data_IF_912496957058
#
_entry.id   IF_912496957058
#
_cell.length_a   1.000
_cell.length_b   1.000
_cell.length_c   1.000
_cell.angle_alpha   90.00
_cell.angle_beta   90.00
_cell.angle_gamma   90.00
#
_symmetry.space_group_name_H-M   'P 1'
#
loop_
_entity.id
_entity.type
_entity.pdbx_description
1 polymer ?
#
# COMPACT_ATOMS: atom_id res chain seq x y z
N UNK A 1 41.30 -11.66 -13.68
CA UNK A 1 40.13 -10.51 -13.77
C UNK A 1 38.93 -10.67 -14.06
N UNK A 2 37.72 -11.64 -14.31
CA UNK A 2 36.98 -11.62 -15.64
C UNK A 2 36.22 -10.55 -15.07
N UNK A 3 36.33 -9.53 -16.11
CA UNK A 3 34.64 -8.30 -16.35
C UNK A 3 33.77 -8.65 -15.98
N UNK A 4 33.16 -9.09 -15.10
CA UNK A 4 31.70 -9.37 -15.10
C UNK A 4 30.95 -8.15 -15.64
N UNK A 5 30.30 -8.76 -16.81
CA UNK A 5 29.83 -7.83 -17.80
C UNK A 5 27.79 -7.36 -16.98
N UNK A 6 28.06 -5.72 -17.12
CA UNK A 6 26.77 -5.66 -16.68
C UNK A 6 25.40 -5.94 -16.92
N UNK A 7 24.89 -6.90 -16.42
CA UNK A 7 23.44 -7.52 -16.88
C UNK A 7 22.84 -6.05 -17.11
N UNK A 8 21.52 -6.09 -17.81
CA UNK A 8 20.90 -4.99 -18.14
C UNK A 8 19.94 -5.23 -17.23
N UNK A 9 19.71 -4.71 -15.75
CA UNK A 9 19.12 -5.06 -14.81
C UNK A 9 17.46 -4.26 -15.24
N UNK A 10 16.48 -5.45 -15.26
CA UNK A 10 15.16 -5.29 -15.46
C UNK A 10 14.41 -4.33 -14.32
N UNK A 11 13.33 -3.49 -14.76
CA UNK A 11 12.64 -2.84 -13.32
C UNK A 11 11.12 -3.57 -13.32
N UNK A 12 10.52 -4.89 -12.89
CA UNK A 12 9.15 -4.73 -12.69
C UNK A 12 8.26 -4.32 -11.56
N UNK A 13 7.39 -3.01 -11.39
CA UNK A 13 6.63 -2.66 -10.80
C UNK A 13 5.11 -3.53 -10.92
N UNK A 14 4.61 -3.78 -9.49
CA UNK A 14 3.38 -4.27 -9.18
C UNK A 14 2.43 -3.54 -8.74
N UNK A 15 0.72 -3.71 -8.57
CA UNK A 15 0.34 -3.06 -7.92
C UNK A 15 0.02 -4.50 -6.69
N UNK A 16 -0.08 -4.47 -5.35
CA UNK A 16 -0.30 -5.56 -4.29
C UNK A 16 -1.62 -5.44 -3.68
N UNK A 17 -2.82 -6.18 -3.87
CA UNK A 17 -4.10 -6.07 -3.10
C UNK A 17 -3.80 -7.08 -1.73
N UNK A 18 -4.66 -6.46 -0.69
CA UNK A 18 -4.17 -7.07 0.45
C UNK A 18 -3.07 -7.14 1.77
N UNK A 19 -2.73 -6.08 1.28
CA UNK A 19 -1.92 -5.77 2.18
C UNK A 19 -2.29 -4.98 3.26
N UNK A 20 -1.96 -5.14 4.40
CA UNK A 20 -2.77 -4.34 6.03
C UNK A 20 -2.01 -3.23 6.95
N UNK A 21 -0.54 -4.06 6.77
CA UNK A 21 0.59 -3.27 7.76
C UNK A 21 1.80 -3.71 7.65
N UNK A 22 2.61 -3.71 7.98
CA UNK A 22 4.57 -2.95 7.88
C UNK A 22 4.74 -5.12 7.67
N UNK A 23 3.98 -5.92 8.65
CA UNK A 23 4.79 -7.23 8.35
C UNK A 23 4.21 -7.93 7.29
N UNK A 24 3.07 -7.05 6.52
CA UNK A 24 2.88 -7.68 4.62
C UNK A 24 4.26 -7.40 4.01
N UNK A 25 4.50 -5.88 4.15
CA UNK A 25 5.35 -5.53 3.30
C UNK A 25 6.74 -6.38 3.25
N UNK A 26 7.09 -6.74 5.12
CA UNK A 26 8.38 -7.51 5.10
C UNK A 26 8.40 -8.75 4.63
N UNK A 27 7.20 -9.70 4.38
CA UNK A 27 6.71 -10.49 3.52
C UNK A 27 6.68 -10.93 2.53
N UNK A 28 6.35 -10.07 1.63
CA UNK A 28 6.68 -9.90 0.25
C UNK A 28 8.01 -9.72 -0.04
N UNK A 29 9.05 -8.94 0.54
CA UNK A 29 10.30 -8.75 0.17
C UNK A 29 11.14 -9.72 0.66
N UNK A 30 10.52 -10.69 1.71
CA UNK A 30 11.30 -12.05 1.85
C UNK A 30 10.63 -12.85 0.86
N UNK A 31 9.85 -13.23 0.12
CA UNK A 31 9.26 -14.18 -0.56
C UNK A 31 10.37 -14.10 -1.98
N UNK A 32 10.29 -12.69 -2.41
CA UNK A 32 10.57 -12.22 -3.65
C UNK A 32 12.18 -12.48 -3.26
N UNK A 33 12.79 -11.48 -2.63
CA UNK A 33 13.77 -11.61 -2.22
C UNK A 33 14.76 -13.45 -2.78
N UNK A 34 14.04 -13.90 -2.73
CA UNK A 34 14.33 -15.75 -2.71
C UNK A 34 14.91 -15.97 -3.94
N UNK A 35 13.90 -15.53 -5.27
CA UNK A 35 14.29 -16.01 -6.45
C UNK A 35 15.80 -15.60 -6.47
N UNK A 36 16.45 -16.21 -7.48
CA UNK A 36 17.88 -16.12 -8.11
C UNK A 36 17.88 -15.46 -9.16
N UNK A 37 18.38 -14.24 -9.31
CA UNK A 37 18.23 -12.93 -9.81
C UNK A 37 17.57 -11.73 -9.62
N UNK A 38 16.82 -11.96 -8.38
CA UNK A 38 16.55 -10.60 -7.52
C UNK A 38 17.56 -9.80 -6.66
N UNK A 39 17.75 -8.56 -7.20
CA UNK A 39 18.88 -7.40 -6.59
C UNK A 39 18.26 -6.24 -5.67
N UNK A 40 17.05 -6.08 -6.08
CA UNK A 40 16.26 -5.42 -5.21
C UNK A 40 15.01 -5.44 -5.15
N UNK A 41 14.33 -5.09 -4.00
CA UNK A 41 12.82 -5.39 -3.72
C UNK A 41 12.46 -3.84 -2.81
N UNK A 42 11.75 -3.05 -3.14
CA UNK A 42 11.09 -2.05 -2.50
C UNK A 42 9.77 -3.00 -2.64
N UNK A 43 9.06 -2.14 -1.61
CA UNK A 43 7.09 -2.73 -1.31
C UNK A 43 7.13 -1.56 -0.15
N UNK A 44 5.92 -0.81 -0.94
CA UNK A 44 5.24 0.56 -0.22
C UNK A 44 3.60 0.13 -0.17
N UNK A 45 3.90 -0.25 1.27
CA UNK A 45 2.54 -0.38 2.28
C UNK A 45 1.67 1.03 1.70
N UNK A 46 2.08 2.04 1.56
CA UNK A 46 1.22 3.28 1.36
C UNK A 46 0.32 3.65 0.47
N UNK A 47 0.97 2.69 -0.97
CA UNK A 47 0.99 3.11 -2.78
C UNK A 47 0.08 1.57 -3.23
N UNK A 48 0.12 0.09 -2.39
CA UNK A 48 -0.06 -0.96 -2.41
C UNK A 48 0.73 -1.79 -3.62
N UNK A 49 1.94 -1.24 -3.43
CA UNK A 49 3.33 -1.51 -4.51
C UNK A 49 4.24 -2.36 -4.35
N UNK A 50 4.52 -2.98 -4.97
CA UNK A 50 6.17 -3.47 -4.94
C UNK A 50 7.16 -3.02 -6.26
N UNK A 51 8.35 -2.33 -6.43
CA UNK A 51 8.99 -2.02 -7.46
C UNK A 51 10.26 -2.92 -6.91
N UNK A 52 10.85 -3.83 -7.93
CA UNK A 52 11.23 -4.87 -8.21
C UNK A 52 12.73 -4.98 -9.19
N UNK A 53 13.76 -4.78 -9.14
CA UNK A 53 15.48 -5.09 -10.10
C UNK A 53 15.38 -5.80 -9.76
N UNK A 54 15.14 -6.46 -11.28
CA UNK A 54 16.23 -8.05 -11.30
C UNK A 54 16.71 -8.28 -12.88
N UNK A 55 17.58 -9.55 -12.51
CA UNK A 55 18.10 -10.00 -13.76
C UNK A 55 17.32 -10.57 -15.06
N UNK A 56 16.64 -9.94 -15.99
CA UNK A 56 16.07 -11.17 -16.94
C UNK A 56 16.57 -12.07 -17.54
N UNK A 57 18.01 -12.77 -17.54
CA UNK A 57 18.21 -13.80 -17.97
C UNK A 57 18.05 -15.03 -17.06
N UNK A 58 17.60 -14.32 -15.78
CA UNK A 58 17.82 -15.75 -14.56
C UNK A 58 15.97 -15.71 -14.12
N UNK A 59 15.44 -14.75 -14.07
CA UNK A 59 13.84 -14.54 -13.58
C UNK A 59 12.81 -13.19 -14.27
N UNK A 60 11.68 -14.10 -14.71
CA UNK A 60 10.99 -13.19 -15.44
C UNK A 60 10.28 -12.58 -14.43
N UNK A 61 9.10 -11.55 -15.33
CA UNK A 61 7.79 -10.79 -14.42
C UNK A 61 7.08 -12.04 -13.72
N UNK A 62 6.66 -12.91 -14.61
CA UNK A 62 5.52 -14.50 -14.17
C UNK A 62 6.18 -14.59 -12.74
N UNK A 63 7.04 -15.15 -12.60
CA UNK A 63 8.08 -15.77 -11.50
C UNK A 63 7.41 -15.01 -10.20
N UNK A 64 8.42 -13.61 -10.47
CA UNK A 64 7.85 -12.64 -9.24
C UNK A 64 6.51 -12.68 -8.85
N UNK A 65 5.74 -12.01 -10.00
CA UNK A 65 3.78 -11.99 -10.09
C UNK A 65 3.57 -13.74 -9.77
N UNK A 66 4.15 -14.71 -9.48
CA UNK A 66 4.15 -15.88 -8.67
C UNK A 66 4.11 -15.69 -7.17
N UNK A 67 5.96 -15.64 -7.09
CA UNK A 67 5.97 -15.49 -5.97
C UNK A 67 4.69 -14.42 -4.72
N UNK A 68 4.65 -13.21 -5.50
CA UNK A 68 3.88 -12.48 -4.84
C UNK A 68 2.47 -13.63 -4.18
N UNK A 69 1.63 -13.87 -5.48
CA UNK A 69 0.37 -15.13 -5.12
C UNK A 69 0.47 -15.79 -4.14
N UNK A 70 1.69 -16.49 -4.87
CA UNK A 70 2.26 -17.40 -3.46
C UNK A 70 2.36 -17.40 -2.29
N UNK A 71 2.29 -16.05 -1.73
CA UNK A 71 1.90 -15.96 -0.48
C UNK A 71 0.64 -15.47 0.08
N UNK A 72 -0.15 -15.46 -1.04
CA UNK A 72 -1.61 -15.38 -0.68
C UNK A 72 -1.91 -13.64 -1.00
N UNK A 73 -0.92 -13.24 -1.36
CA UNK A 73 -1.39 -11.83 -2.19
C UNK A 73 -2.14 -11.67 -3.55
N UNK A 74 -2.78 -10.51 -3.24
CA UNK A 74 -3.15 -10.37 -5.31
C UNK A 74 -2.63 -9.65 -5.86
N UNK A 75 -2.25 -9.95 -7.34
CA UNK A 75 -1.15 -8.98 -7.33
C UNK A 75 -2.66 -8.32 -8.74
N UNK A 76 -2.05 -7.32 -9.31
CA UNK A 76 -2.33 -5.81 -10.20
C UNK A 76 -1.96 -5.35 -10.71
N UNK A 77 -2.43 -5.00 -12.19
CA UNK A 77 -1.64 -4.14 -13.17
C UNK A 77 -1.33 -2.63 -12.48
N UNK A 78 -0.38 -1.95 -12.67
CA UNK A 78 -0.10 -0.82 -12.07
C UNK A 78 -0.90 0.44 -12.69
N UNK A 79 -1.20 -0.01 -13.82
CA UNK A 79 -1.45 1.36 -15.63
C UNK A 79 -3.22 1.28 -14.72
N UNK A 80 -3.74 0.27 -14.33
CA UNK A 80 -5.57 0.35 -13.80
C UNK A 80 -5.50 1.12 -12.61
N UNK A 81 -5.85 2.42 -12.93
CA UNK A 81 -5.93 3.03 -11.83
C UNK A 81 -7.82 2.51 -11.35
N UNK A 82 -7.48 2.20 -9.75
CA UNK A 82 -8.88 1.44 -9.31
C UNK A 82 -9.74 2.59 -9.42
N UNK A 83 -11.33 1.94 -10.19
CA UNK A 83 -12.75 3.27 -9.55
C UNK A 83 -12.85 3.07 -8.59
N UNK A 84 -13.90 3.97 -7.99
CA UNK A 84 -13.96 4.15 -6.85
C UNK A 84 -15.26 3.20 -5.88
N UNK A 85 -15.62 2.31 -6.98
CA UNK A 85 -16.81 1.50 -7.21
C UNK A 85 -15.83 0.23 -6.53
N UNK A 86 -14.69 0.02 -7.03
CA UNK A 86 -14.34 -1.04 -6.60
C UNK A 86 -13.22 -1.01 -5.05
N UNK A 87 -12.58 0.33 -4.84
CA UNK A 87 -12.47 0.39 -3.34
C UNK A 87 -13.63 0.20 -2.47
N UNK A 88 -15.04 1.15 -2.79
CA UNK A 88 -16.00 1.00 -1.78
C UNK A 88 -16.64 -0.48 -1.56
N UNK A 89 -16.32 -1.02 -2.82
CA UNK A 89 -16.88 -2.61 -2.39
C UNK A 89 -15.35 -3.45 -1.75
N UNK A 90 -14.56 -3.10 -2.22
CA UNK A 90 -13.66 -3.59 -0.83
C UNK A 90 -13.92 -3.50 0.42
N UNK A 91 -14.09 -2.51 0.60
CA UNK A 91 -14.34 -1.89 1.87
C UNK A 91 -16.05 -2.58 2.24
N UNK A 92 -16.66 -2.59 2.00
CA UNK A 92 -17.86 -3.24 2.20
C UNK A 92 -17.81 -4.63 2.68
N UNK A 93 -17.11 -5.43 1.95
CA UNK A 93 -16.66 -6.88 1.83
C UNK A 93 -15.82 -7.44 3.21
N UNK A 94 -14.78 -5.89 3.45
CA UNK A 94 -14.01 -5.78 4.88
C UNK A 94 -15.01 -5.66 6.12
N UNK A 95 -15.70 -4.88 5.87
CA UNK A 95 -17.05 -4.33 6.67
C UNK A 95 -18.20 -5.43 7.30
N UNK A 96 -18.39 -6.21 6.31
CA UNK A 96 -19.16 -7.55 6.33
C UNK A 96 -18.62 -8.62 7.20
N UNK A 97 -17.19 -8.56 6.30
CA UNK A 97 -16.60 -9.84 7.68
C UNK A 97 -16.05 -9.51 9.40
N UNK A 98 -16.03 -8.21 9.49
CA UNK A 98 -15.71 -7.54 10.62
C UNK A 98 -17.33 -8.06 11.20
N UNK A 99 -18.47 -7.28 10.80
CA UNK A 99 -19.52 -7.11 11.55
C UNK A 99 -20.00 -8.74 11.80
N UNK A 100 -19.73 -10.18 10.65
CA UNK A 100 -19.61 -11.87 11.38
C UNK A 100 -18.85 -11.65 12.43
N UNK A 101 -17.75 -11.44 12.48
CA UNK A 101 -16.58 -11.61 13.24
C UNK A 101 -16.90 -11.07 14.55
N UNK A 102 -17.29 -9.61 14.71
CA UNK A 102 -17.96 -9.03 15.62
C UNK A 102 -19.19 -9.22 16.39
N UNK A 103 -19.93 -10.31 15.87
CA UNK A 103 -20.94 -10.98 16.33
C UNK A 103 -20.79 -12.35 17.08
N UNK A 104 -19.93 -13.46 16.33
CA UNK A 104 -19.57 -14.22 16.53
C UNK A 104 -18.54 -13.90 18.26
N UNK A 105 -17.71 -12.40 18.26
CA UNK A 105 -17.49 -11.97 19.73
C UNK A 105 -18.30 -11.71 20.96
N UNK A 106 -19.39 -10.94 20.21
CA UNK A 106 -20.41 -10.36 21.21
C UNK A 106 -21.15 -11.71 21.99
N UNK A 107 -21.13 -12.87 20.95
CA UNK A 107 -21.74 -14.20 21.63
C UNK A 107 -20.68 -14.58 22.54
N UNK A 108 -19.29 -14.41 22.37
CA UNK A 108 -18.74 -15.60 22.91
C UNK A 108 -18.26 -14.81 24.25
N UNK A 109 -18.47 -13.28 24.23
CA UNK A 109 -17.98 -12.91 25.06
C UNK A 109 -19.49 -12.31 26.26
N UNK A 110 -20.28 -12.52 25.69
CA UNK A 110 -21.83 -12.60 26.44
C UNK A 110 -21.87 -13.76 27.47
N UNK A 111 -21.24 -14.87 26.56
CA UNK A 111 -21.25 -15.98 27.29
C UNK A 111 -20.16 -16.39 28.59
N UNK A 112 -19.06 -15.68 28.67
CA UNK A 112 -17.72 -15.58 29.27
C UNK A 112 -18.08 -15.07 30.45
N UNK A 113 -18.96 -13.23 29.97
CA UNK A 113 -19.24 -12.52 31.13
C UNK A 113 -20.67 -13.21 32.15
N UNK A 114 -21.51 -13.82 31.72
CA UNK A 114 -22.25 -14.77 32.26
C UNK A 114 -22.12 -16.23 32.94
N UNK A 115 -20.77 -16.46 32.44
CA UNK A 115 -19.84 -17.64 33.31
C UNK A 115 -19.23 -16.66 34.82
N UNK A 116 -18.99 -15.38 34.28
CA UNK A 116 -18.30 -14.33 35.57
C UNK A 116 -19.32 -13.97 36.24
N UNK A 117 -20.37 -13.51 35.96
CA UNK A 117 -21.32 -12.61 36.68
C UNK A 117 -22.50 -13.40 37.24
N UNK A 118 -23.02 -14.80 36.57
CA UNK A 118 -23.92 -15.33 36.83
C UNK A 118 -24.25 -16.44 38.07
N UNK A 119 -25.14 -16.37 38.76
CA UNK A 119 -25.57 -17.41 39.72
C UNK A 119 -25.15 -18.60 39.78
N UNK A 120 -24.35 -19.60 40.27
CA UNK A 120 -24.17 -21.06 39.73
C UNK A 120 -25.47 -21.68 39.26
N UNK A 121 -26.46 -21.44 39.64
CA UNK A 121 -27.38 -22.04 39.13
C UNK A 121 -28.16 -21.53 37.96
N UNK A 122 -27.73 -20.09 37.01
CA UNK A 122 -27.60 -19.74 35.97
C UNK A 122 -26.41 -20.44 35.13
N UNK A 123 -25.02 -20.54 35.30
CA UNK A 123 -24.18 -21.41 35.04
C UNK A 123 -24.75 -22.67 34.50
N UNK A 124 -24.89 -23.35 35.61
CA UNK A 124 -25.21 -24.66 35.60
C UNK A 124 -26.34 -25.12 34.51
N UNK A 125 -27.47 -24.04 34.35
CA UNK A 125 -28.03 -23.88 32.71
C UNK A 125 -27.88 -24.10 31.63
N UNK A 126 -26.87 -23.08 31.52
CA UNK A 126 -26.22 -22.68 30.45
C UNK A 126 -24.69 -23.47 29.88
N UNK A 127 -24.05 -24.31 31.06
CA UNK A 127 -23.36 -24.94 30.50
C UNK A 127 -23.39 -26.40 29.47
N UNK A 128 -24.62 -26.65 29.57
CA UNK A 128 -24.44 -27.67 27.98
C UNK A 128 -24.34 -26.71 26.81
N UNK A 129 -25.10 -25.47 26.89
CA UNK A 129 -25.06 -24.93 25.53
C UNK A 129 -24.24 -24.71 25.11
N UNK A 130 -23.48 -23.86 26.45
CA UNK A 130 -21.99 -22.96 25.69
C UNK A 130 -20.74 -24.05 25.71
N UNK A 131 -21.39 -25.54 25.89
CA UNK A 131 -20.39 -26.90 25.43
C UNK A 131 -20.33 -26.56 23.93
N UNK A 132 -21.13 -26.53 23.38
CA UNK A 132 -21.56 -26.76 21.75
C UNK A 132 -21.34 -25.40 21.32
N UNK A 133 -22.15 -24.47 22.37
CA UNK A 133 -22.11 -23.22 21.09
C UNK A 133 -20.36 -22.37 21.04
N UNK A 134 -19.56 -22.55 22.12
CA UNK A 134 -18.39 -21.87 22.26
C UNK A 134 -17.35 -23.21 20.94
N UNK A 135 -17.22 -24.30 20.92
CA UNK A 135 -16.73 -24.95 19.86
C UNK A 135 -16.87 -24.21 18.12
N UNK A 136 -18.37 -24.12 18.41
CA UNK A 136 -19.01 -23.49 16.82
C UNK A 136 -18.34 -22.40 16.44
N UNK A 137 -18.62 -21.36 17.56
CA UNK A 137 -18.33 -19.95 17.39
C UNK A 137 -16.55 -20.21 17.16
N UNK A 138 -15.57 -20.97 17.37
CA UNK A 138 -14.38 -20.79 17.66
C UNK A 138 -13.84 -21.23 16.16
N UNK A 139 -14.73 -22.38 15.69
CA UNK A 139 -14.36 -23.15 14.64
C UNK A 139 -15.03 -21.94 13.06
N UNK A 140 -16.18 -21.75 13.36
CA UNK A 140 -16.66 -20.53 12.75
C UNK A 140 -15.97 -19.38 12.44
N UNK A 141 -15.65 -18.81 13.92
CA UNK A 141 -14.95 -17.66 13.52
C UNK A 141 -13.54 -17.74 12.82
N UNK A 142 -12.85 -18.78 12.91
CA UNK A 142 -11.18 -18.80 12.57
C UNK A 142 -11.13 -19.35 10.95
N UNK A 143 -12.51 -20.37 10.84
CA UNK A 143 -12.50 -20.64 9.14
C UNK A 143 -13.55 -20.13 8.37
N UNK A 144 -14.39 -18.90 9.12
CA UNK A 144 -14.84 -17.88 8.43
C UNK A 144 -14.31 -17.00 8.32
N UNK A 145 -14.97 -15.51 8.58
CA UNK A 145 -14.00 -14.42 8.76
C UNK A 145 -12.22 -14.46 8.29
N UNK A 146 -11.87 -15.53 9.15
CA UNK A 146 -10.60 -15.72 9.76
C UNK A 146 -10.08 -16.60 8.62
N UNK A 147 -10.33 -17.14 7.82
CA UNK A 147 -10.06 -18.07 6.76
C UNK A 147 -8.88 -17.28 5.49
N UNK A 148 -8.97 -16.52 5.09
CA UNK A 148 -7.94 -15.56 4.60
C UNK A 148 -7.01 -15.35 4.64
N UNK A 149 -6.33 -15.45 6.77
CA UNK A 149 -5.54 -15.04 7.50
C UNK A 149 -4.69 -16.17 7.38
N UNK A 150 -5.44 -17.46 7.42
CA UNK A 150 -4.91 -19.12 7.75
C UNK A 150 -4.13 -19.38 5.74
N UNK A 151 -5.09 -18.87 5.20
CA UNK A 151 -4.56 -18.74 3.40
C UNK A 151 -3.18 -18.32 3.01
N UNK A 152 -3.20 -17.40 3.96
CA UNK A 152 -1.69 -16.52 4.10
C UNK A 152 -0.66 -17.07 4.89
N UNK A 153 -1.33 -17.86 6.38
CA UNK A 153 -0.20 -18.04 7.05
C UNK A 153 -0.01 -19.55 6.74
N UNK A 154 -0.41 -20.71 6.39
CA UNK A 154 0.17 -21.69 5.67
C UNK A 154 1.58 -21.50 4.69
N UNK A 155 1.13 -20.77 3.41
CA UNK A 155 2.45 -20.65 2.46
C UNK A 155 3.68 -19.77 3.16
N UNK A 156 3.25 -18.84 4.27
CA UNK A 156 4.39 -17.98 4.80
C UNK A 156 4.86 -19.58 5.62
N UNK A 157 4.42 -20.10 6.36
CA UNK A 157 5.03 -20.88 7.49
C UNK A 157 5.82 -22.16 6.10
N UNK A 158 5.14 -22.31 5.77
CA UNK A 158 6.00 -23.50 4.48
C UNK A 158 7.22 -22.82 3.89
N UNK A 159 7.32 -21.59 4.09
CA UNK A 159 8.80 -21.02 2.81
C UNK A 159 9.05 -20.62 4.23
N UNK A 160 9.17 -20.90 5.86
CA UNK A 160 9.79 -20.31 6.80
C UNK A 160 10.11 -18.73 6.84
N UNK A 161 8.78 -18.25 6.90
CA UNK A 161 8.57 -16.77 6.57
C UNK A 161 7.83 -16.79 8.10
N UNK A 162 8.38 -16.58 9.62
CA UNK A 162 7.26 -16.01 10.46
C UNK A 162 6.80 -14.85 10.22
N UNK A 163 5.42 -14.79 9.78
CA UNK A 163 4.78 -13.40 10.06
C UNK A 163 3.62 -12.94 11.14
N UNK A 164 3.26 -12.04 11.16
CA UNK A 164 1.73 -12.04 12.12
C UNK A 164 0.64 -12.98 11.82
N UNK A 165 0.44 -13.31 10.71
CA UNK A 165 -0.17 -14.41 10.28
C UNK A 165 -0.21 -16.03 10.64
N UNK A 166 1.49 -15.73 10.73
CA UNK A 166 1.57 -17.52 11.30
C UNK A 166 1.46 -17.55 12.84
N UNK A 167 1.82 -16.01 13.30
CA UNK A 167 1.45 -15.96 15.06
C UNK A 167 0.43 -15.93 15.11
N UNK A 168 -0.63 -15.22 14.44
CA UNK A 168 -2.26 -15.52 15.36
C UNK A 168 -2.59 -16.62 14.78
N UNK A 169 -2.40 -17.39 14.04
CA UNK A 169 -2.60 -18.87 13.34
C UNK A 169 -2.17 -20.09 14.36
N UNK A 170 -1.20 -19.76 14.89
CA UNK A 170 -0.79 -20.22 16.25
C UNK A 170 -1.25 -20.36 17.33
N UNK A 171 -2.01 -18.94 17.84
CA UNK A 171 -2.92 -18.51 18.94
C UNK A 171 -4.06 -19.16 18.57
N UNK A 172 -5.02 -18.84 17.59
CA UNK A 172 -6.00 -19.40 17.03
C UNK A 172 -6.19 -20.92 17.64
N UNK A 173 -5.43 -21.68 16.54
CA UNK A 173 -4.56 -23.07 16.38
C UNK A 173 -4.84 -23.73 17.81
N UNK A 174 -3.70 -23.19 18.95
CA UNK A 174 -3.92 -23.62 20.04
C UNK A 174 -4.96 -22.93 20.82
N UNK A 175 -5.83 -22.08 20.59
CA UNK A 175 -6.94 -21.77 21.19
C UNK A 175 -7.65 -22.84 20.77
N UNK A 176 -8.06 -23.69 20.04
CA UNK A 176 -8.75 -24.78 19.14
C UNK A 176 -8.89 -25.98 19.85
N UNK A 177 -7.22 -26.12 19.85
CA UNK A 177 -6.70 -27.77 20.46
C UNK A 177 -6.59 -27.79 21.95
N UNK A 178 -6.50 -26.50 22.53
CA UNK A 178 -6.73 -26.47 24.23
C UNK A 178 -8.08 -26.73 24.49
N UNK A 179 -8.88 -25.84 23.73
CA UNK A 179 -10.42 -25.78 24.07
C UNK A 179 -10.95 -27.47 23.85
N UNK A 180 -10.68 -28.09 22.43
CA UNK A 180 -11.05 -29.81 22.23
C UNK A 180 -10.60 -30.48 23.32
N UNK A 181 -9.45 -30.02 24.07
CA UNK A 181 -8.86 -31.36 25.07
C UNK A 181 -9.77 -30.79 26.23
N UNK A 182 -10.19 -29.86 26.25
CA UNK A 182 -11.02 -29.42 27.73
C UNK A 182 -12.64 -30.03 27.35
N UNK A 183 -12.91 -30.10 26.09
CA UNK A 183 -14.24 -30.90 25.71
C UNK A 183 -14.20 -32.10 26.07
N UNK A 184 -12.78 -33.24 26.30
CA UNK A 184 -12.66 -34.44 26.94
C UNK A 184 -12.23 -34.45 28.27
N UNK A 185 -11.79 -33.37 28.80
CA UNK A 185 -11.26 -33.34 30.24
C UNK A 185 -12.16 -32.25 31.20
N UNK A 186 -13.15 -32.37 31.59
CA UNK A 186 -13.93 -31.82 32.11
C UNK A 186 -12.96 -30.74 33.43
N UNK A 187 -11.92 -30.81 33.73
CA UNK A 187 -10.80 -30.40 34.85
C UNK A 187 -10.10 -29.18 33.93
N UNK A 188 -10.23 -28.97 32.47
CA UNK A 188 -9.44 -28.56 31.64
C UNK A 188 -10.71 -27.51 31.18
N UNK A 189 -10.47 -26.25 31.02
CA UNK A 189 -11.00 -24.97 30.99
C UNK A 189 -11.54 -24.64 29.56
N UNK A 190 -12.36 -25.54 29.14
CA UNK A 190 -12.73 -25.49 27.44
C UNK A 190 -13.07 -23.97 26.77
N UNK A 191 -14.04 -23.28 27.92
CA UNK A 191 -14.73 -22.26 26.91
C UNK A 191 -13.34 -20.93 27.15
N UNK A 192 -12.51 -20.76 28.08
CA UNK A 192 -11.42 -19.58 27.53
C UNK A 192 -10.71 -20.23 26.51
N UNK A 193 -9.95 -21.50 26.00
CA UNK A 193 -9.28 -21.43 24.83
C UNK A 193 -9.87 -21.59 23.84
N UNK A 194 -11.44 -21.66 23.40
CA UNK A 194 -12.11 -21.53 21.73
C UNK A 194 -12.31 -19.83 22.45
N UNK A 195 -12.12 -19.24 23.48
CA UNK A 195 -12.86 -17.56 23.74
C UNK A 195 -11.39 -17.14 22.87
N UNK A 196 -9.95 -17.43 23.24
CA UNK A 196 -9.27 -17.16 22.72
C UNK A 196 -9.00 -17.06 20.82
N UNK A 197 -9.42 -18.23 20.73
CA UNK A 197 -9.36 -18.36 18.90
C UNK A 197 -10.85 -17.43 18.21
N UNK A 198 -11.66 -17.22 19.21
CA UNK A 198 -12.60 -16.24 18.41
C UNK A 198 -12.00 -14.12 18.65
N UNK A 199 -11.41 -14.45 20.03
CA UNK A 199 -11.21 -12.98 20.31
C UNK A 199 -9.77 -12.54 19.26
N UNK A 200 -8.62 -12.99 19.31
CA UNK A 200 -7.45 -13.29 18.40
C UNK A 200 -8.41 -12.88 16.73
N UNK A 201 -8.74 -13.81 16.09
CA UNK A 201 -9.02 -13.54 15.15
C UNK A 201 -10.09 -12.44 14.84
N UNK A 202 -10.94 -12.18 15.60
CA UNK A 202 -11.58 -11.31 15.30
C UNK A 202 -10.97 -9.51 15.54
N UNK A 203 -10.41 -9.48 16.39
CA UNK A 203 -8.76 -8.34 16.74
C UNK A 203 -8.21 -8.30 15.52
N UNK A 204 -7.64 -9.57 15.31
CA UNK A 204 -7.14 -9.06 13.39
C UNK A 204 -8.02 -8.71 12.70
N UNK A 205 -9.40 -9.06 12.47
CA UNK A 205 -10.01 -8.35 11.06
C UNK A 205 -10.54 -7.18 11.36
N UNK A 206 -10.65 -6.61 12.27
CA UNK A 206 -10.86 -5.30 13.34
C UNK A 206 -9.98 -4.55 12.43
N UNK A 207 -8.73 -4.59 13.40
CA UNK A 207 -7.13 -4.40 12.47
C UNK A 207 -7.34 -3.92 11.32
N UNK A 208 -7.12 -4.61 10.27
CA UNK A 208 -7.13 -5.18 8.70
C UNK A 208 -8.34 -3.63 8.35
N UNK A 209 -9.38 -4.17 8.85
CA UNK A 209 -10.23 -3.30 8.18
C UNK A 209 -10.33 -1.35 8.61
N UNK A 210 -9.76 -1.52 10.22
CA UNK A 210 -9.62 -0.26 10.57
C UNK A 210 -8.58 0.17 9.37
N UNK A 211 -7.37 -0.34 9.30
CA UNK A 211 -6.08 0.06 8.24
C UNK A 211 -6.74 0.16 7.22
N UNK A 212 -7.56 -0.68 6.53
CA UNK A 212 -8.31 -0.45 4.97
C UNK A 212 -9.34 1.17 5.14
N UNK A 213 -9.73 1.34 5.91
CA UNK A 213 -10.82 2.35 6.31
C UNK A 213 -10.42 3.52 5.78
N UNK A 214 -9.41 3.55 6.98
CA UNK A 214 -8.38 5.02 7.36
C UNK A 214 -7.56 5.04 5.50
N UNK A 215 -7.12 4.27 5.17
CA UNK A 215 -5.96 4.45 3.53
C UNK A 215 -7.20 4.75 2.57
N UNK A 216 -8.26 4.04 2.87
CA UNK A 216 -8.99 4.55 1.38
C UNK A 216 -9.99 6.02 1.44
N UNK A 217 -10.03 6.61 2.74
CA UNK A 217 -10.90 7.66 2.95
C UNK A 217 -9.44 9.10 2.76
N UNK A 218 -8.55 8.59 2.79
CA UNK A 218 -6.75 9.51 2.78
C UNK A 218 -6.91 9.20 0.72
N UNK A 219 -6.93 8.49 0.04
CA UNK A 219 -6.73 8.47 -1.08
C UNK A 219 -7.77 9.39 -1.72
N UNK A 220 -8.40 9.36 -1.64
CA UNK A 220 -9.74 10.06 -2.59
C UNK A 220 -9.52 11.44 -2.45
N UNK A 221 -9.15 12.11 -1.11
CA UNK A 221 -8.34 13.83 -1.35
C UNK A 221 -7.49 14.19 -2.19
N UNK A 222 -6.55 12.95 -2.50
CA UNK A 222 -5.65 13.05 -3.76
C UNK A 222 -6.19 13.23 -5.07
N UNK A 223 -6.72 12.12 -5.33
CA UNK A 223 -6.80 11.99 -6.97
C UNK A 223 -8.37 12.70 -7.26
N UNK A 224 -8.95 14.27 -6.79
CA UNK A 224 -9.48 14.90 -7.29
C UNK A 224 -8.75 16.34 -7.68
N UNK A 225 -7.51 15.63 -7.52
CA UNK A 225 -6.15 16.80 -8.19
C UNK A 225 -5.53 16.31 -9.46
N UNK A 226 -5.54 14.98 -10.04
CA UNK A 226 -5.06 14.20 -11.31
C UNK A 226 -5.38 14.37 -12.52
N UNK A 227 -7.04 14.58 -12.48
CA UNK A 227 -7.56 14.94 -13.36
C UNK A 227 -7.31 15.93 -15.13
N UNK A 228 -6.22 16.63 -14.74
CA UNK A 228 -5.69 17.22 -15.88
C UNK A 228 -5.13 17.21 -16.85
N UNK A 229 -4.59 16.09 -17.31
CA UNK A 229 -4.51 15.27 -18.79
C UNK A 229 -5.45 14.87 -19.57
N UNK A 230 -5.75 15.50 -20.61
CA UNK A 230 -6.73 15.83 -21.41
C UNK A 230 -7.05 14.00 -22.18
N UNK A 231 -8.21 13.42 -22.06
CA UNK A 231 -7.86 11.71 -22.45
C UNK A 231 -7.39 11.16 -24.12
N UNK A 232 -7.80 12.66 -24.68
CA UNK A 232 -8.28 12.11 -26.06
C UNK A 232 -6.79 13.30 -26.95
N UNK A 233 -6.68 12.65 -28.26
CA UNK A 233 -6.32 13.94 -29.32
C UNK A 233 -6.49 13.46 -30.24
N UNK A 234 -6.18 14.66 -31.09
CA UNK A 234 -6.99 14.93 -32.20
C UNK A 234 -5.96 14.63 -33.51
N UNK A 235 -6.25 13.58 -33.96
CA UNK A 235 -5.34 12.92 -35.27
C UNK A 235 -5.80 12.95 -36.31
N UNK A 236 -4.42 13.62 -37.40
CA UNK A 236 -5.15 14.24 -39.43
C UNK A 236 -4.57 12.46 -39.66
N UNK A 237 -5.25 11.49 -40.25
CA UNK A 237 -5.87 9.96 -41.16
C UNK A 237 -6.52 10.72 -42.11
N UNK A 238 -5.29 10.28 -43.58
CA UNK A 238 -6.05 10.46 -44.87
C UNK A 238 -6.84 12.07 -45.12
N UNK A 239 -6.36 13.15 -44.36
CA UNK A 239 -6.47 15.13 -44.32
C UNK A 239 -8.31 14.83 -44.05
N UNK A 240 -8.21 14.01 -42.52
CA UNK A 240 -9.75 13.75 -42.09
C UNK A 240 -9.15 13.93 -40.30
N UNK A 241 -9.82 14.90 -39.44
CA UNK A 241 -9.50 14.98 -38.38
C UNK A 241 -10.01 14.00 -37.48
N UNK A 242 -9.92 13.20 -36.57
CA UNK A 242 -10.64 12.29 -35.65
C UNK A 242 -10.03 12.20 -34.44
N UNK A 243 -10.60 12.16 -33.34
CA UNK A 243 -10.97 12.38 -32.23
C UNK A 243 -10.38 11.14 -31.69
N UNK A 244 -9.37 10.27 -31.26
CA UNK A 244 -8.99 9.02 -30.82
C UNK A 244 -8.75 9.53 -29.07
N UNK A 245 -8.51 7.75 -28.23
CA UNK A 245 -7.60 7.84 -27.12
C UNK A 245 -6.55 8.06 -27.08
N UNK A 246 -5.38 8.51 -25.91
CA UNK A 246 -4.47 8.95 -26.23
C UNK A 246 -3.45 7.28 -26.17
N UNK A 247 -3.93 6.50 -25.78
CA UNK A 247 -3.62 5.30 -26.21
C UNK A 247 -3.40 4.64 -27.31
N UNK A 248 -4.44 5.21 -28.63
CA UNK A 248 -4.25 4.95 -29.73
C UNK A 248 -3.59 5.68 -30.76
N UNK A 249 -3.31 6.58 -30.40
CA UNK A 249 -1.83 7.45 -30.96
C UNK A 249 -0.60 6.69 -31.34
N UNK A 250 0.27 6.93 -32.56
CA UNK A 250 1.53 6.21 -32.52
C UNK A 250 2.67 7.10 -33.01
N UNK A 251 3.49 6.75 -33.05
CA UNK A 251 4.81 7.37 -33.32
C UNK A 251 4.42 7.67 -34.86
N UNK A 252 4.61 8.64 -35.51
CA UNK A 252 4.28 9.75 -36.55
C UNK A 252 2.97 10.01 -37.35
N UNK A 253 1.83 9.40 -36.45
CA UNK A 253 1.12 10.55 -36.01
C UNK A 253 0.79 11.79 -36.38
N UNK A 254 0.21 12.82 -37.18
CA UNK A 254 0.04 13.66 -36.74
C UNK A 254 -1.48 14.47 -36.30
N UNK A 255 -1.07 14.96 -35.19
CA UNK A 255 -1.83 15.49 -34.01
C UNK A 255 -1.84 16.84 -34.25
N UNK A 256 -3.47 17.96 -34.48
CA UNK A 256 -3.62 19.18 -34.59
C UNK A 256 -3.95 19.88 -33.18
N UNK A 257 -3.20 20.52 -32.63
CA UNK A 257 -2.96 21.32 -31.27
C UNK A 257 -3.80 22.53 -31.75
N UNK A 258 -4.98 23.19 -31.11
CA UNK A 258 -5.81 24.41 -31.27
C UNK A 258 -5.18 25.29 -29.88
N UNK A 259 -5.35 26.31 -30.11
CA UNK A 259 -5.01 27.58 -29.35
C UNK A 259 -5.68 27.19 -28.15
N UNK A 260 -4.98 27.21 -26.79
CA UNK A 260 -6.02 26.77 -25.62
C UNK A 260 -5.95 25.61 -25.02
N UNK A 261 -5.45 24.95 -26.21
CA UNK A 261 -5.17 23.00 -25.78
C UNK A 261 -4.08 22.58 -25.50
N UNK A 262 -4.27 21.28 -24.12
CA UNK A 262 -3.09 21.10 -23.79
C UNK A 262 -2.09 19.99 -24.88
N UNK A 263 -0.96 20.37 -25.17
CA UNK A 263 -0.39 19.17 -26.05
C UNK A 263 -0.33 18.12 -25.88
N UNK A 264 -1.00 16.59 -26.33
CA UNK A 264 -1.06 15.57 -25.94
C UNK A 264 -0.06 14.51 -25.60
N UNK A 265 0.77 14.48 -26.59
CA UNK A 265 2.34 14.09 -26.84
C UNK A 265 3.38 14.55 -27.46
N UNK A 266 4.52 14.16 -27.06
CA UNK A 266 5.56 14.58 -27.48
C UNK A 266 6.00 14.39 -29.16
N UNK A 267 6.48 15.76 -29.61
CA UNK A 267 6.50 15.42 -31.52
C UNK A 267 7.01 16.75 -31.57
N UNK A 268 7.31 16.83 -33.01
CA UNK A 268 7.85 17.76 -33.77
C UNK A 268 6.63 18.76 -34.35
N UNK A 269 7.09 20.18 -34.52
CA UNK A 269 5.65 21.11 -35.22
C UNK A 269 5.96 20.20 -36.60
N UNK A 270 5.09 19.89 -37.24
CA UNK A 270 5.38 19.58 -38.37
C UNK A 270 4.91 20.92 -39.93
N UNK A 271 3.91 21.35 -38.97
CA UNK A 271 3.17 22.71 -39.56
C UNK A 271 2.39 23.48 -38.48
N UNK A 272 2.45 25.34 -38.89
CA UNK A 272 1.67 25.92 -38.05
C UNK A 272 2.69 26.65 -36.86
N UNK A 273 2.42 27.72 -36.22
CA UNK A 273 3.57 28.88 -35.50
C UNK A 273 2.50 28.96 -34.18
N UNK A 274 3.48 29.15 -33.08
CA UNK A 274 2.40 29.34 -31.97
C UNK A 274 3.55 29.30 -30.68
N UNK A 275 3.33 29.97 -29.70
CA UNK A 275 3.97 30.23 -28.57
C UNK A 275 3.44 29.14 -27.73
N UNK A 276 4.11 28.08 -27.15
CA UNK A 276 4.23 27.27 -26.23
C UNK A 276 4.31 27.58 -24.73
N UNK A 277 3.57 27.47 -23.79
CA UNK A 277 3.79 27.67 -22.79
C UNK A 277 4.18 25.95 -22.04
N UNK A 278 5.48 25.95 -21.70
CA UNK A 278 5.99 25.02 -21.07
C UNK A 278 6.72 25.49 -19.81
N UNK A 279 5.98 25.93 -18.59
CA UNK A 279 6.04 26.44 -17.59
C UNK A 279 5.94 25.17 -16.47
N UNK A 280 4.83 24.50 -17.01
CA UNK A 280 4.49 23.49 -15.89
C UNK A 280 5.71 22.11 -16.32
N UNK A 281 6.16 22.20 -17.21
CA UNK A 281 7.36 21.24 -17.72
C UNK A 281 9.05 21.38 -17.09
N UNK A 282 9.41 22.95 -17.52
CA UNK A 282 10.47 23.18 -17.92
C UNK A 282 10.64 24.45 -16.17
N UNK A 283 9.32 25.35 -15.94
CA UNK A 283 9.42 26.12 -14.99
C UNK A 283 9.65 27.51 -15.12
N UNK A 284 10.04 27.58 -16.56
CA UNK A 284 10.21 28.83 -16.69
C UNK A 284 9.07 29.54 -17.82
N UNK A 285 8.72 30.98 -16.75
CA UNK A 285 7.50 31.28 -16.78
C UNK A 285 6.82 32.04 -18.65
N UNK A 286 8.07 32.13 -19.47
CA UNK A 286 8.07 32.89 -20.80
C UNK A 286 7.76 31.61 -21.70
N UNK A 287 6.39 31.63 -22.66
CA UNK A 287 6.37 31.19 -23.56
C UNK A 287 7.30 31.08 -24.51
N UNK A 288 7.66 29.56 -25.02
CA UNK A 288 8.37 30.02 -26.19
C UNK A 288 7.77 29.97 -27.18
N UNK A 289 8.32 30.99 -28.44
CA UNK A 289 7.58 30.59 -29.58
C UNK A 289 7.72 29.56 -30.56
N UNK A 290 7.30 28.58 -30.84
CA UNK A 290 7.46 27.29 -31.96
C UNK A 290 6.86 27.20 -33.38
N UNK A 291 7.75 27.00 -34.09
CA UNK A 291 7.82 26.74 -35.43
C UNK A 291 7.89 25.65 -36.10
N UNK A 292 7.75 25.17 -37.44
CA UNK A 292 7.83 23.50 -38.12
C UNK A 292 9.80 23.79 -38.27
N UNK A 293 9.55 22.35 -37.68
CA UNK A 293 10.52 21.47 -37.23
C UNK A 293 11.22 21.21 -35.72
N UNK A 294 10.46 22.30 -34.74
CA UNK A 294 10.89 22.43 -33.61
C UNK A 294 10.13 21.66 -32.49
N UNK A 295 10.90 20.97 -31.68
CA UNK A 295 10.21 20.07 -30.45
C UNK A 295 9.36 20.67 -29.65
N UNK A 296 8.26 19.89 -29.35
CA UNK A 296 7.09 20.66 -28.48
C UNK A 296 6.98 18.97 -27.21
N UNK A 297 6.59 19.53 -26.17
CA UNK A 297 6.52 18.77 -25.47
C UNK A 297 4.60 18.51 -24.73
N UNK A 298 4.57 17.24 -24.76
CA UNK A 298 3.63 16.42 -24.06
C UNK A 298 3.06 17.50 -22.78
N UNK A 299 2.44 17.86 -22.62
CA UNK A 299 1.26 18.02 -21.41
C UNK A 299 1.52 19.88 -21.68
N UNK A 300 2.57 20.87 -21.96
CA UNK A 300 2.92 22.07 -22.35
C UNK A 300 1.54 22.59 -23.09
N UNK A 301 1.34 23.73 -22.94
CA UNK A 301 -0.13 24.44 -23.04
C UNK A 301 0.47 25.17 -24.34
N UNK A 302 -0.50 25.14 -25.65
CA UNK A 302 -0.32 25.63 -26.60
C UNK A 302 -1.42 27.12 -26.52
N UNK A 303 -0.87 28.08 -27.02
CA UNK A 303 -1.00 29.70 -26.53
C UNK A 303 -2.24 30.43 -27.71
N UNK A 304 -1.37 30.78 -28.84
CA UNK A 304 -1.94 31.64 -30.02
C UNK A 304 -2.31 31.20 -31.21
N UNK A 305 -1.48 30.07 -31.55
CA UNK A 305 -1.48 29.65 -32.92
C UNK A 305 -2.40 27.89 -33.26
N UNK A 306 -2.24 27.41 -34.22
CA UNK A 306 -2.59 25.99 -34.46
C UNK A 306 -1.37 25.81 -35.01
N UNK A 307 -1.15 24.25 -34.09
CA UNK A 307 0.08 23.67 -34.38
C UNK A 307 -0.64 21.80 -34.79
N UNK A 308 0.38 21.50 -35.97
CA UNK A 308 0.38 20.17 -36.65
C UNK A 308 1.27 19.67 -36.10
N UNK A 309 1.38 18.72 -35.27
CA UNK A 309 2.61 18.32 -34.58
C UNK A 309 2.59 16.57 -34.68
N UNK A 310 3.87 16.22 -35.69
CA UNK A 310 4.09 15.00 -35.55
C UNK A 310 4.61 13.89 -34.56
N UNK A 311 3.85 13.14 -33.91
CA UNK A 311 4.42 12.34 -32.80
C UNK A 311 5.84 11.60 -33.00
N UNK A 312 7.05 11.78 -32.12
CA UNK A 312 7.93 11.22 -31.74
C UNK A 312 7.79 10.08 -30.89
N UNK A 313 7.68 10.62 -29.90
CA UNK A 313 7.27 9.22 -28.44
C UNK A 313 6.08 9.06 -27.79
N UNK A 314 4.96 8.29 -27.67
CA UNK A 314 3.96 8.43 -27.10
C UNK A 314 4.06 7.11 -25.81
N UNK A 315 3.08 7.18 -24.77
CA UNK A 315 2.99 6.42 -23.52
C UNK A 315 3.94 6.57 -22.85
N UNK A 316 5.10 4.97 -22.22
CA UNK A 316 6.02 5.48 -21.31
C UNK A 316 7.51 5.65 -21.91
N UNK A 317 7.68 5.96 -23.15
CA UNK A 317 8.87 6.97 -24.08
C UNK A 317 8.35 8.48 -23.79
N UNK A 318 7.07 9.16 -23.56
CA UNK A 318 7.09 10.32 -23.27
C UNK A 318 7.83 11.28 -22.17
N UNK A 319 7.84 12.36 -22.39
CA UNK A 319 8.87 13.20 -21.22
C UNK A 319 8.48 13.25 -19.79
N UNK A 320 6.43 13.16 -19.85
CA UNK A 320 5.45 13.33 -19.21
C UNK A 320 5.56 11.78 -18.25
N UNK A 321 5.70 11.13 -19.23
CA UNK A 321 6.20 9.26 -18.74
C UNK A 321 6.66 9.31 -17.97
N UNK A 322 8.14 9.98 -18.21
CA UNK A 322 8.99 9.37 -18.10
C UNK A 322 9.42 10.20 -16.21
N UNK A 323 8.96 11.74 -16.42
CA UNK A 323 9.18 11.95 -15.32
C UNK A 323 7.68 11.59 -14.45
N UNK A 324 6.89 10.72 -14.57
CA UNK A 324 6.01 10.25 -13.79
C UNK A 324 6.54 9.14 -12.79
N UNK A 325 6.91 8.21 -14.36
CA UNK A 325 7.72 7.10 -13.83
C UNK A 325 9.08 7.59 -12.56
N UNK A 326 9.38 8.21 -13.20
CA UNK A 326 10.85 8.18 -12.13
C UNK A 326 10.64 9.14 -10.76
N UNK A 327 9.26 10.11 -10.85
CA UNK A 327 8.72 10.11 -9.30
C UNK A 327 8.02 9.36 -8.78
N UNK A 328 7.31 8.51 -9.33
CA UNK A 328 6.90 6.95 -8.68
C UNK A 328 7.38 5.90 -8.44
N UNK A 329 8.85 6.03 -9.31
CA UNK A 329 10.03 5.43 -8.89
C UNK A 329 10.55 6.06 -7.78
N UNK A 330 10.68 7.11 -7.33
CA UNK A 330 10.98 7.82 -6.60
C UNK A 330 10.15 8.05 -5.09
N UNK A 331 8.71 7.65 -5.27
CA UNK A 331 7.91 7.55 -4.08
C UNK A 331 8.12 5.98 -3.75
N UNK A 332 8.64 5.14 -4.66
CA UNK A 332 8.42 3.93 -4.11
C UNK A 332 9.98 3.69 -3.20
N UNK A 333 10.72 4.79 -3.38
CA UNK A 333 11.62 4.78 -2.32
C UNK A 333 11.35 4.45 -0.62
N UNK A 334 11.79 3.64 -0.11
CA UNK A 334 12.03 3.38 1.33
C UNK A 334 11.67 4.14 2.82
N UNK A 335 10.78 4.98 2.66
CA UNK A 335 10.70 5.69 4.61
C UNK A 335 12.18 5.04 5.70
N UNK A 336 12.50 5.41 6.17
CA UNK A 336 13.59 5.13 7.36
C UNK A 336 13.17 4.16 8.35
N UNK A 337 11.60 4.82 8.31
CA UNK A 337 10.48 4.67 9.82
C UNK A 337 10.10 3.64 9.48
N UNK A 338 9.62 3.18 8.48
CA UNK A 338 8.91 1.48 7.96
C UNK A 338 9.99 0.47 7.95
N UNK A 339 11.66 0.92 7.78
CA UNK A 339 12.74 0.03 7.78
C UNK A 339 12.87 -0.23 9.28
N UNK A 340 12.67 0.65 10.76
CA UNK A 340 13.06 0.43 11.85
C UNK A 340 12.07 -0.82 12.56
N UNK A 341 10.64 -0.35 12.22
CA UNK A 341 9.34 -1.44 12.46
C UNK A 341 9.83 -2.13 11.38
N UNK A 342 9.83 -2.82 10.77
CA UNK A 342 10.38 -4.12 10.17
C UNK A 342 11.37 -4.74 10.22
N UNK A 343 12.44 -4.03 10.69
CA UNK A 343 13.23 -4.96 11.95
C UNK A 343 13.23 -5.37 12.86
N UNK A 344 11.97 -4.44 13.32
CA UNK A 344 11.99 -4.98 14.80
C UNK A 344 11.18 -6.43 14.65
N UNK A 345 10.16 -6.27 13.31
CA UNK A 345 9.10 -7.57 13.37
C UNK A 345 9.80 -8.42 12.98
N UNK A 346 11.35 -8.32 12.05
CA UNK A 346 11.75 -9.44 11.44
C UNK A 346 12.40 -10.44 12.91
N UNK A 347 12.58 -9.97 14.23
CA UNK A 347 12.74 -10.70 15.31
C UNK A 347 11.66 -10.93 16.19
N UNK A 348 10.40 -10.27 16.60
CA UNK A 348 9.47 -10.34 17.39
C UNK A 348 8.76 -11.46 17.34
N UNK A 349 8.63 -11.94 15.63
CA UNK A 349 7.21 -12.81 16.21
C UNK A 349 8.52 -14.24 16.40
N UNK A 350 9.56 -14.25 15.80
CA UNK A 350 10.56 -15.46 16.12
C UNK A 350 10.72 -15.55 17.87
N UNK A 351 11.08 -14.66 18.20
CA UNK A 351 11.00 -14.34 19.64
C UNK A 351 10.02 -14.92 20.54
N UNK A 352 8.76 -14.19 20.03
CA UNK A 352 7.86 -14.24 20.80
C UNK A 352 7.32 -16.19 20.91
N UNK A 353 6.98 -16.82 19.21
CA UNK A 353 7.27 -18.17 19.30
C UNK A 353 8.37 -19.11 20.33
N UNK A 354 9.45 -18.69 20.20
CA UNK A 354 10.62 -19.09 21.10
C UNK A 354 10.26 -18.92 22.24
N UNK A 355 9.59 -18.08 22.96
CA UNK A 355 9.30 -17.86 24.68
C UNK A 355 7.88 -18.94 24.54
N UNK A 356 7.07 -19.07 23.37
CA UNK A 356 6.11 -19.70 23.70
C UNK A 356 6.65 -21.28 23.89
N UNK A 357 7.70 -21.50 22.90
CA UNK A 357 8.46 -22.90 22.85
C UNK A 357 9.14 -23.16 24.26
N UNK A 358 9.69 -22.41 24.73
CA UNK A 358 10.33 -21.92 26.66
C UNK A 358 9.29 -22.34 27.55
N UNK A 359 8.31 -21.74 27.26
CA UNK A 359 7.28 -22.24 28.18
C UNK A 359 6.67 -23.35 28.17
N UNK A 360 6.64 -23.89 27.20
CA UNK A 360 6.11 -25.63 27.33
C UNK A 360 7.15 -26.35 27.85
N UNK A 361 7.95 -26.00 27.42
CA UNK A 361 9.82 -27.14 27.94
C UNK A 361 9.73 -26.95 29.63
N UNK A 362 10.09 -25.71 29.92
CA UNK A 362 10.00 -25.10 31.01
C UNK A 362 8.79 -25.79 32.08
N UNK A 363 7.45 -25.84 32.14
CA UNK A 363 6.39 -26.63 32.64
C UNK A 363 6.26 -27.78 32.09
N UNK A 364 7.08 -28.33 31.29
CA UNK A 364 6.88 -30.13 31.12
C UNK A 364 8.06 -30.20 31.44
N UNK A 365 9.31 -30.59 30.91
CA UNK A 365 10.52 -31.07 31.28
C UNK A 365 11.16 -30.03 32.64
N UNK A 366 11.45 -29.06 32.57
CA UNK A 366 11.74 -28.34 34.08
C UNK A 366 10.70 -28.97 35.17
N UNK A 367 9.59 -29.03 35.08
CA UNK A 367 8.57 -29.26 36.16
C UNK A 367 9.24 -30.64 36.31
N UNK A 368 9.08 -31.78 35.43
CA UNK A 368 9.17 -32.67 35.74
C UNK A 368 10.64 -33.35 36.23
N UNK A 369 11.76 -32.33 35.90
CA UNK A 369 12.80 -32.72 37.14
C UNK A 369 13.08 -32.02 38.05
N UNK A 370 12.02 -31.31 38.68
CA UNK A 370 11.95 -30.48 40.05
C UNK A 370 10.63 -31.77 40.96
N UNK A 371 9.58 -31.32 40.60
CA UNK A 371 8.41 -32.66 40.94
C UNK A 371 8.37 -34.05 40.44
N UNK A 372 9.09 -34.31 39.71
CA UNK A 372 8.73 -35.50 38.89
C UNK A 372 7.43 -35.76 37.76
N UNK A 373 6.51 -35.14 37.73
CA UNK A 373 5.32 -35.04 36.87
C UNK A 373 5.31 -33.52 35.97
N UNK A 374 5.54 -33.77 34.80
CA UNK A 374 5.44 -32.64 34.07
C UNK A 374 3.74 -32.10 34.17
N UNK A 375 3.99 -30.91 34.22
CA UNK A 375 2.40 -29.77 34.13
C UNK A 375 2.21 -29.26 32.76
N UNK A 376 1.27 -29.89 31.97
CA UNK A 376 0.66 -29.78 30.83
C UNK A 376 0.18 -28.67 30.84
N UNK A 377 -1.04 -28.38 32.15
CA UNK A 377 -1.88 -27.44 32.16
C UNK A 377 -1.03 -26.29 32.38
N UNK A 378 -0.06 -26.28 33.06
CA UNK A 378 0.71 -24.84 33.18
C UNK A 378 1.30 -24.17 31.60
N UNK A 379 1.69 -25.33 31.20
CA UNK A 379 2.41 -25.17 30.05
C UNK A 379 1.80 -24.74 28.71
N UNK A 380 0.68 -25.50 28.57
CA UNK A 380 -0.74 -24.73 28.22
C UNK A 380 -0.84 -23.47 28.23
N UNK A 381 -0.79 -22.81 29.42
CA UNK A 381 -1.69 -22.01 29.12
C UNK A 381 -0.39 -20.33 29.32
N UNK A 382 0.85 -21.01 30.08
CA UNK A 382 1.85 -20.03 29.91
C UNK A 382 2.38 -19.99 28.27
N UNK A 383 2.45 -20.71 27.47
CA UNK A 383 2.25 -20.51 26.08
C UNK A 383 1.12 -19.72 25.32
N UNK A 384 0.19 -20.23 25.86
CA UNK A 384 -1.25 -19.16 25.21
C UNK A 384 -0.99 -18.16 25.43
N UNK A 385 -0.69 -17.70 26.27
CA UNK A 385 -0.62 -16.35 27.28
C UNK A 385 1.17 -15.61 26.36
N UNK A 386 1.95 -16.15 25.95
CA UNK A 386 2.89 -15.84 25.54
C UNK A 386 2.39 -15.34 23.99
N UNK A 387 1.74 -16.43 23.43
CA UNK A 387 1.33 -16.08 22.22
C UNK A 387 0.00 -15.39 21.60
N UNK A 388 -0.55 -14.71 23.09
CA UNK A 388 -2.11 -14.44 22.90
C UNK A 388 -1.56 -12.67 23.11
N UNK A 389 -0.77 -12.40 24.63
CA UNK A 389 -0.15 -11.41 24.69
C UNK A 389 1.18 -10.72 23.70
N UNK A 390 1.84 -11.85 23.38
CA UNK A 390 2.92 -11.35 22.18
C UNK A 390 2.53 -11.31 20.65
N UNK A 391 1.11 -10.93 20.38
CA UNK A 391 0.50 -10.46 19.22
C UNK A 391 0.67 -9.37 18.92
N UNK A 392 1.00 -8.47 18.01
CA UNK A 392 1.95 -7.39 17.90
C UNK A 392 0.69 -6.31 16.79
N UNK A 393 -1.21 -6.42 17.27
CA UNK A 393 -1.45 -6.03 15.92
C UNK A 393 -1.19 -4.65 16.28
N UNK A 394 -1.23 -3.47 17.32
CA UNK A 394 -1.01 -2.23 17.10
C UNK A 394 0.19 -1.82 16.54
N UNK A 395 1.38 -2.30 16.86
CA UNK A 395 2.90 -2.42 16.55
C UNK A 395 2.60 -2.21 15.01
N UNK A 396 1.97 -2.91 14.09
CA UNK A 396 1.86 -2.73 12.70
C UNK A 396 1.11 -1.83 12.01
N UNK A 397 0.17 -1.10 12.99
CA UNK A 397 -0.86 -0.10 12.45
C UNK A 397 -0.52 1.00 12.86
N UNK A 398 -0.05 1.53 13.76
CA UNK A 398 0.21 2.84 14.54
C UNK A 398 0.62 3.66 13.46
N UNK A 399 2.12 3.56 12.68
CA UNK A 399 2.58 4.29 11.55
C UNK A 399 1.67 5.05 10.67
N UNK A 400 1.19 3.82 9.88
CA UNK A 400 0.23 4.21 8.72
C UNK A 400 -1.18 5.29 9.27
N UNK A 401 -1.63 4.75 10.44
CA UNK A 401 -2.55 5.62 10.85
C UNK A 401 -2.32 6.38 11.26
N UNK A 402 -1.45 6.75 11.88
CA UNK A 402 -1.10 8.55 12.08
C UNK A 402 -0.54 9.14 11.09
N UNK A 403 0.23 8.51 10.03
CA UNK A 403 0.98 9.20 8.85
C UNK A 403 -0.27 9.59 8.03
N UNK A 404 -1.59 8.83 7.85
CA UNK A 404 -2.77 8.74 7.36
C UNK A 404 -3.44 10.07 7.69
N UNK A 405 -4.01 10.15 9.39
CA UNK A 405 -4.55 10.95 9.83
C UNK A 405 -3.61 12.69 9.88
N UNK A 406 -2.09 12.55 9.67
CA UNK A 406 -1.72 13.79 9.21
C UNK A 406 -1.92 14.28 8.43
N UNK A 407 -1.84 13.46 7.33
CA UNK A 407 -2.36 13.68 5.86
C UNK A 407 -3.16 14.27 5.48
N UNK A 408 -4.44 13.80 6.11
CA UNK A 408 -5.86 14.57 6.27
C UNK A 408 -5.75 15.76 6.90
N UNK A 409 -4.69 15.93 8.00
CA UNK A 409 -4.63 17.56 8.42
C UNK A 409 -4.09 18.12 7.56
N UNK A 410 -2.64 18.05 7.36
CA UNK A 410 -1.95 18.81 6.39
C UNK A 410 -3.00 19.13 5.12
N UNK A 411 -4.14 18.51 4.55
CA UNK A 411 -4.34 18.52 3.05
C UNK A 411 -5.25 19.40 3.42
N UNK A 412 -6.12 19.97 4.80
CA UNK A 412 -6.98 20.51 5.23
C UNK A 412 -6.43 22.05 5.48
N UNK A 413 -5.30 22.01 5.22
CA UNK A 413 -4.35 23.26 5.66
C UNK A 413 -3.37 23.48 3.95
N UNK A 414 -4.11 22.72 2.74
CA UNK A 414 -3.33 22.99 1.41
C UNK A 414 -2.08 22.60 1.28
N UNK A 415 -1.47 21.69 2.46
CA UNK A 415 -0.42 21.31 2.36
C UNK A 415 -0.83 19.54 1.66
N UNK A 416 -0.06 19.20 0.84
CA UNK A 416 -0.26 17.78 0.54
C UNK A 416 0.85 16.85 0.44
N UNK A 417 0.68 16.50 1.19
CA UNK A 417 2.13 15.15 2.04
C UNK A 417 1.76 13.70 1.11
N UNK A 418 3.00 14.03 -0.29
CA UNK A 418 2.81 12.87 -1.53
C UNK A 418 3.13 12.00 -0.83
N UNK A 419 4.03 10.84 0.16
CA UNK A 419 4.45 10.12 0.43
C UNK A 419 4.45 10.05 2.15
N UNK A 420 4.56 8.85 2.76
CA UNK A 420 4.84 8.87 4.27
C UNK A 420 6.12 9.09 4.38
N UNK A 421 7.06 8.62 3.64
CA UNK A 421 8.66 9.77 3.68
C UNK A 421 8.79 11.39 4.13
N UNK A 422 7.82 11.89 3.48
CA UNK A 422 7.65 13.29 3.31
C UNK A 422 7.34 13.71 5.09
N UNK A 423 6.42 12.57 5.81
CA UNK A 423 6.17 13.13 7.16
C UNK A 423 7.74 12.89 8.09
N UNK A 424 8.42 11.54 7.81
CA UNK A 424 9.95 11.29 8.32
C UNK A 424 10.61 12.64 8.58
N UNK A 425 11.01 12.68 7.48
CA UNK A 425 11.73 13.79 6.47
C UNK A 425 11.61 15.15 7.13
N UNK A 426 10.58 15.92 7.26
CA UNK A 426 9.62 17.06 7.32
C UNK A 426 10.10 17.55 8.59
N UNK A 427 10.07 16.38 9.71
CA UNK A 427 10.38 17.04 11.00
C UNK A 427 12.10 17.62 10.97
N UNK A 428 12.77 16.34 10.70
CA UNK A 428 14.49 17.06 10.63
C UNK A 428 14.91 17.99 9.58
N UNK A 429 13.63 18.14 8.57
CA UNK A 429 14.28 19.84 8.36
C UNK A 429 14.95 21.24 8.42
N UNK A 430 15.85 21.12 8.66
CA UNK A 430 16.62 22.38 9.29
C UNK A 430 16.54 23.90 8.34
N UNK A 431 16.84 23.51 7.37
CA UNK A 431 17.13 24.24 6.29
C UNK A 431 15.73 24.35 4.90
N UNK A 432 15.47 25.15 4.45
CA UNK A 432 14.43 25.50 3.22
C UNK A 432 15.15 26.20 2.26
N UNK A 433 15.07 25.86 1.44
CA UNK A 433 15.88 26.35 0.08
C UNK A 433 14.52 26.84 -1.09
N UNK A 434 14.14 27.90 -1.13
CA UNK A 434 12.93 28.09 -1.84
C UNK A 434 13.20 28.29 -3.21
N UNK A 435 12.38 27.90 -4.47
CA UNK A 435 12.76 28.74 -5.87
C UNK A 435 12.31 29.61 -5.91
N UNK A 436 12.99 30.75 -6.93
CA UNK A 436 12.04 31.68 -7.14
C UNK A 436 10.92 32.24 -7.94
N UNK A 437 11.19 31.41 -8.96
CA UNK A 437 10.02 31.38 -10.55
C UNK A 437 8.80 30.67 -9.86
N UNK A 438 7.43 31.27 -9.74
CA UNK A 438 6.36 30.31 -9.50
C UNK A 438 6.49 29.73 -8.04
N UNK A 439 7.38 30.14 -6.72
CA UNK A 439 7.16 29.13 -5.58
C UNK A 439 7.04 31.03 -4.78
N UNK A 440 8.27 31.51 -4.52
CA UNK A 440 7.85 33.29 -3.90
C UNK A 440 7.48 34.58 -4.79
N UNK A 441 7.59 34.43 -6.53
CA UNK A 441 6.84 35.08 -7.47
C UNK A 441 5.98 34.38 -8.02
N UNK A 442 4.84 35.36 -8.57
CA UNK A 442 3.67 35.20 -8.57
C UNK A 442 3.40 34.28 -10.01
N UNK A 443 4.78 33.90 -11.01
CA UNK A 443 4.92 33.56 -12.15
C UNK A 443 4.64 33.94 -13.34
N UNK A 444 3.91 35.42 -13.18
CA UNK A 444 3.28 36.36 -14.27
C UNK A 444 4.28 37.75 -14.55
N UNK A 445 4.80 37.75 -16.16
CA UNK A 445 5.39 38.67 -15.46
C UNK A 445 4.21 39.83 -16.16
N UNK A 446 4.68 41.26 -15.08
CA UNK A 446 3.80 42.27 -15.38
C UNK A 446 4.51 43.77 -15.17
N UNK A 447 4.11 44.49 -15.93
CA UNK A 447 5.04 45.58 -16.58
C UNK A 447 5.12 46.39 -14.91
N UNK A 448 6.38 47.13 -14.49
CA UNK A 448 6.24 47.29 -13.19
C UNK A 448 6.33 49.18 -13.62
N UNK A 449 7.76 49.59 -14.29
CA UNK A 449 7.73 50.35 -14.61
C UNK A 449 8.64 50.78 -15.66
N UNK A 450 8.30 52.10 -16.63
CA UNK A 450 9.27 52.38 -18.06
C UNK A 450 9.73 53.53 -17.70
N UNK A 451 11.21 53.63 -18.16
CA UNK A 451 11.67 54.49 -18.33
C UNK A 451 12.14 54.90 -19.68
N UNK A 452 11.39 55.93 -20.40
CA UNK A 452 11.72 56.41 -21.46
C UNK A 452 12.98 57.41 -21.66
N UNK A 453 13.71 57.31 -22.09
CA UNK A 453 15.22 57.89 -22.58
C UNK A 453 15.07 59.54 -22.80
N UNK A 454 13.78 59.85 -24.23
CA UNK A 454 12.98 60.85 -24.53
C UNK A 454 11.45 60.51 -24.54
N UNK A 455 10.74 61.41 -24.70
CA UNK A 455 9.56 61.26 -25.10
C UNK A 455 8.52 60.97 -23.57
N UNK A 456 7.13 60.55 -23.33
CA UNK A 456 6.42 60.27 -22.25
C UNK A 456 5.87 58.49 -22.65
N UNK A 457 6.53 58.40 -21.29
CA UNK A 457 6.19 56.52 -21.12
C UNK A 457 5.40 55.46 -21.61
N UNK A 458 3.81 57.04 -21.61
CA UNK A 458 2.75 56.01 -22.64
C UNK A 458 3.24 56.21 -24.11
N UNK A 459 4.06 56.72 -24.80
CA UNK A 459 4.28 56.88 -25.94
C UNK A 459 5.16 54.98 -26.46
N UNK A 460 6.43 54.74 -25.31
CA UNK A 460 7.42 53.92 -25.71
C UNK A 460 6.51 52.44 -25.34
N UNK A 461 5.45 52.29 -24.63
CA UNK A 461 4.49 51.42 -24.80
C UNK A 461 3.27 51.29 -25.88
N UNK A 462 2.86 51.91 -26.65
CA UNK A 462 2.35 51.93 -27.52
C UNK A 462 2.92 51.04 -29.23
#
# INVERSE_FOLDING_TARGET
MRWVEDTAMAKCQVKIGGMSCSFCAETLRKSVSRLDGIHRVNVSLAHEEALVEFDPERVDETQIKGAIRSVGYTVRDPKKIRTFEEEEAELRRERNRLLLAAAFTAIAFGQMVLMWLGEAALTMRLMPVMRWTMPLLAVATVFGPGLYILKMAIPSLRRGILNQHVLLEFGALAGLAGGTLGFFRPDFPMADFFAVAVFITTYHVLSGYASLFVRTRASQAVRKLMELQPPTARVIRDGRETEVPIEEVAPGDLVRVRPGESIPVDGVVADGASAVDESLVTGEPIPKEKVAGDEVIGGSLNQSGTLVVRVTKVGEESFLQQVARHIEEARALKPGIIQLVDRILKWYVPGVLTFAGLAILIWTAGAWLVTGQPDWTRATFAALAVLVMGYPCALGMATPLAMIRGGGEAARQGILMRSGEAFAVFKDITKIVLDKTGTITIGKPRLLDVHAVQGEAREVLR
#
